data_IF_705169755737
#
_entry.id   IF_705169755737
#
_cell.length_a   1.000
_cell.length_b   1.000
_cell.length_c   1.000
_cell.angle_alpha   90.00
_cell.angle_beta   90.00
_cell.angle_gamma   90.00
#
_symmetry.space_group_name_H-M   'P 1'
#
loop_
_entity.id
_entity.type
_entity.pdbx_description
1 polymer ?
#
# COMPACT_ATOMS: atom_id res chain seq x y z
N UNK A 1 -37.45 9.86 -41.45
CA UNK A 1 -37.37 9.76 -40.00
C UNK A 1 -37.31 11.76 -39.13
N UNK A 2 -36.01 12.39 -39.97
CA UNK A 2 -36.04 13.61 -39.53
C UNK A 2 -37.40 14.42 -40.12
N UNK A 3 -38.42 14.16 -41.17
CA UNK A 3 -39.23 14.88 -40.97
C UNK A 3 -40.38 14.63 -39.66
N UNK A 4 -40.12 13.09 -39.26
CA UNK A 4 -41.16 12.46 -38.09
C UNK A 4 -41.18 13.28 -36.89
N UNK A 5 -39.56 13.82 -36.69
CA UNK A 5 -39.21 14.34 -35.41
C UNK A 5 -39.63 16.31 -35.59
N UNK A 6 -39.73 16.34 -36.24
CA UNK A 6 -39.65 18.18 -36.74
C UNK A 6 -41.75 18.02 -36.94
N UNK A 7 -42.46 17.37 -36.86
CA UNK A 7 -44.08 17.25 -36.47
C UNK A 7 -44.60 17.05 -35.22
N UNK A 8 -43.28 16.80 -34.25
CA UNK A 8 -43.75 16.10 -32.68
C UNK A 8 -43.39 17.66 -32.25
N UNK A 9 -42.64 18.00 -32.49
CA UNK A 9 -42.55 19.65 -31.50
C UNK A 9 -43.19 20.94 -32.07
N UNK A 10 -44.08 20.45 -31.85
CA UNK A 10 -45.12 22.45 -32.03
C UNK A 10 -43.99 23.69 -31.76
N UNK A 11 -43.55 23.88 -33.49
CA UNK A 11 -42.92 24.98 -32.75
C UNK A 11 -43.57 26.24 -32.41
N UNK A 12 -43.76 26.28 -31.15
CA UNK A 12 -44.00 27.42 -30.34
C UNK A 12 -43.26 28.72 -30.49
N UNK A 13 -43.42 29.67 -31.45
CA UNK A 13 -43.17 31.50 -31.71
C UNK A 13 -41.37 30.25 -32.15
N UNK A 14 -40.79 31.35 -33.19
CA UNK A 14 -39.60 31.52 -33.27
C UNK A 14 -38.79 32.09 -32.49
N UNK A 15 -37.85 31.57 -31.27
CA UNK A 15 -37.65 31.63 -30.07
C UNK A 15 -36.87 32.75 -30.32
N UNK A 16 -37.09 34.36 -29.89
CA UNK A 16 -36.41 35.55 -30.03
C UNK A 16 -34.99 35.44 -29.40
N UNK A 17 -33.49 35.16 -30.18
CA UNK A 17 -32.48 35.58 -29.28
C UNK A 17 -32.67 35.99 -28.56
N UNK A 18 -31.90 35.29 -27.27
CA UNK A 18 -31.43 36.08 -25.40
C UNK A 18 -31.19 37.89 -26.10
N UNK A 19 -32.11 38.30 -25.32
CA UNK A 19 -31.65 39.93 -25.61
C UNK A 19 -30.41 40.32 -24.46
N UNK A 20 -30.43 39.55 -23.38
CA UNK A 20 -29.38 39.69 -22.28
C UNK A 20 -28.93 38.49 -21.77
N UNK A 21 -27.96 38.48 -21.18
CA UNK A 21 -27.73 37.70 -20.31
C UNK A 21 -27.00 38.59 -19.20
N UNK A 22 -27.26 37.34 -17.58
CA UNK A 22 -26.19 38.88 -16.68
C UNK A 22 -25.45 37.77 -16.34
N UNK A 23 -23.85 37.73 -16.30
CA UNK A 23 -22.78 37.30 -15.70
C UNK A 23 -22.34 38.24 -14.66
N UNK A 24 -21.88 37.34 -13.17
CA UNK A 24 -21.42 38.14 -12.44
C UNK A 24 -22.27 39.70 -11.71
N UNK A 25 -23.53 39.81 -11.82
CA UNK A 25 -24.20 40.71 -11.72
C UNK A 25 -24.33 41.91 -12.73
N UNK A 26 -23.70 41.48 -14.07
CA UNK A 26 -23.55 42.77 -14.83
C UNK A 26 -24.44 42.16 -16.28
N UNK A 27 -25.21 43.07 -16.32
CA UNK A 27 -26.15 42.78 -17.37
C UNK A 27 -25.36 43.28 -18.64
N UNK A 28 -25.66 42.05 -19.85
CA UNK A 28 -24.70 42.18 -21.10
C UNK A 28 -25.73 42.25 -21.77
N UNK A 29 -25.88 43.14 -22.77
CA UNK A 29 -27.15 43.43 -23.71
C UNK A 29 -26.36 43.50 -25.25
N UNK A 30 -25.32 43.55 -25.40
CA UNK A 30 -24.33 43.41 -26.62
C UNK A 30 -24.58 41.76 -27.83
N UNK A 31 -24.54 41.77 -29.13
CA UNK A 31 -24.58 40.61 -28.95
C UNK A 31 -23.10 40.20 -29.03
N UNK A 32 -22.54 41.14 -28.96
CA UNK A 32 -20.96 40.51 -29.65
C UNK A 32 -20.52 39.65 -27.91
N UNK A 33 -20.67 40.78 -26.93
CA UNK A 33 -20.61 40.33 -25.48
C UNK A 33 -21.72 38.82 -24.91
N UNK A 34 -22.97 39.10 -25.62
CA UNK A 34 -23.38 37.57 -25.30
C UNK A 34 -22.98 36.13 -25.95
N UNK A 35 -22.26 36.06 -27.49
CA UNK A 35 -21.61 35.40 -27.85
C UNK A 35 -20.03 35.75 -27.20
N UNK A 36 -19.70 36.47 -26.90
CA UNK A 36 -18.27 36.55 -25.86
C UNK A 36 -18.49 35.42 -24.28
N UNK A 37 -19.48 35.93 -24.04
CA UNK A 37 -20.19 35.13 -23.11
C UNK A 37 -20.31 33.73 -22.98
N UNK A 38 -20.76 33.50 -23.64
CA UNK A 38 -21.43 31.86 -24.31
C UNK A 38 -19.91 30.94 -24.71
N UNK A 39 -19.03 31.88 -25.83
CA UNK A 39 -17.66 30.97 -25.66
C UNK A 39 -16.52 30.53 -24.54
N UNK A 40 -17.13 32.01 -23.44
CA UNK A 40 -16.00 31.54 -22.41
C UNK A 40 -16.40 30.50 -21.32
N UNK A 41 -18.03 30.47 -21.36
CA UNK A 41 -18.20 29.22 -20.66
C UNK A 41 -18.29 28.39 -21.20
N UNK A 42 -18.35 27.82 -22.61
CA UNK A 42 -17.66 26.57 -22.84
C UNK A 42 -16.23 25.95 -23.29
N UNK A 43 -15.84 27.29 -23.12
CA UNK A 43 -13.93 27.02 -23.19
C UNK A 43 -14.04 26.18 -21.77
N UNK A 44 -14.39 27.41 -20.84
CA UNK A 44 -14.29 27.11 -19.49
C UNK A 44 -14.73 25.63 -18.72
N UNK A 45 -16.14 25.07 -19.19
CA UNK A 45 -16.71 24.09 -18.74
C UNK A 45 -15.82 22.88 -18.46
N UNK A 46 -14.90 22.96 -19.19
CA UNK A 46 -14.48 21.65 -19.14
C UNK A 46 -13.42 21.85 -18.01
N UNK A 47 -12.49 23.13 -17.97
CA UNK A 47 -11.85 22.87 -16.55
C UNK A 47 -12.58 23.03 -15.44
N UNK A 48 -13.77 23.68 -15.40
CA UNK A 48 -14.60 23.73 -14.50
C UNK A 48 -15.29 22.26 -13.95
N UNK A 49 -15.54 21.89 -14.66
CA UNK A 49 -15.94 20.00 -14.74
C UNK A 49 -14.70 19.72 -13.83
N UNK A 50 -13.39 19.34 -14.55
CA UNK A 50 -12.82 18.56 -14.27
C UNK A 50 -12.01 18.87 -12.38
N UNK A 51 -12.04 20.07 -12.54
CA UNK A 51 -11.94 20.63 -11.08
C UNK A 51 -12.83 19.99 -9.89
N UNK A 52 -13.71 19.80 -10.22
CA UNK A 52 -15.42 19.58 -9.42
C UNK A 52 -15.48 18.35 -9.28
N UNK A 53 -14.86 17.52 -10.75
CA UNK A 53 -15.20 15.40 -10.41
C UNK A 53 -14.28 14.86 -10.98
N UNK A 54 -13.28 14.15 -9.75
CA UNK A 54 -12.34 13.36 -10.77
C UNK A 54 -12.98 12.39 -11.50
N UNK A 55 -12.81 12.70 -13.08
CA UNK A 55 -12.97 11.69 -13.93
C UNK A 55 -12.69 10.60 -13.48
N UNK A 56 -13.87 9.48 -13.00
CA UNK A 56 -13.66 8.17 -13.12
C UNK A 56 -13.02 7.54 -14.01
N UNK A 57 -11.84 6.85 -13.76
CA UNK A 57 -11.12 6.36 -15.24
C UNK A 57 -12.74 5.01 -15.43
N UNK A 58 -13.26 5.34 -16.52
CA UNK A 58 -14.11 5.08 -16.96
C UNK A 58 -14.02 3.90 -18.70
N UNK A 59 -13.89 2.52 -17.28
CA UNK A 59 -13.25 1.67 -18.57
C UNK A 59 -14.76 1.27 -19.50
N UNK A 60 -14.66 1.58 -20.51
CA UNK A 60 -15.76 1.40 -21.81
C UNK A 60 -16.64 0.03 -20.95
N UNK A 61 -15.74 -1.07 -20.63
CA UNK A 61 -16.81 -2.32 -20.09
C UNK A 61 -17.92 -2.16 -19.11
N UNK A 62 -17.07 -0.82 -17.85
CA UNK A 62 -18.14 -0.76 -17.01
C UNK A 62 -19.50 0.04 -17.90
N UNK A 63 -19.16 0.65 -18.10
CA UNK A 63 -20.38 1.77 -19.04
C UNK A 63 -21.44 0.99 -20.07
N UNK A 64 -20.94 0.06 -20.83
CA UNK A 64 -21.28 -1.00 -21.99
C UNK A 64 -22.01 -1.96 -20.75
N UNK A 65 -22.10 -2.42 -19.62
CA UNK A 65 -22.65 -3.03 -18.61
C UNK A 65 -23.61 -2.04 -18.60
N UNK A 66 -23.65 -0.95 -17.71
CA UNK A 66 -24.35 -0.17 -17.43
C UNK A 66 -25.61 0.04 -18.02
N UNK A 67 -25.02 0.55 -19.06
CA UNK A 67 -26.18 0.51 -20.44
C UNK A 67 -26.96 -0.87 -20.52
N UNK A 68 -26.23 -1.97 -20.80
CA UNK A 68 -26.98 -2.87 -21.05
C UNK A 68 -28.03 -3.56 -19.38
N UNK A 69 -27.55 -3.11 -18.49
CA UNK A 69 -28.34 -3.29 -17.53
C UNK A 69 -29.24 -2.21 -17.50
N UNK A 70 -29.66 -1.21 -18.05
CA UNK A 70 -30.21 -0.58 -17.99
C UNK A 70 -31.58 -0.15 -19.16
N UNK A 71 -30.98 -0.80 -20.45
CA UNK A 71 -32.26 -1.03 -21.35
C UNK A 71 -32.33 -1.90 -21.43
N UNK A 72 -34.34 -1.43 -21.87
CA UNK A 72 -35.49 -2.57 -21.90
C UNK A 72 -34.99 -3.38 -23.12
N UNK A 73 -35.76 -4.25 -23.41
CA UNK A 73 -35.93 -5.56 -24.23
C UNK A 73 -35.95 -5.63 -25.11
N UNK A 74 -36.57 -4.52 -25.84
CA UNK A 74 -36.99 -4.13 -26.97
C UNK A 74 -36.11 -3.34 -27.65
N UNK A 75 -35.28 -2.24 -26.93
CA UNK A 75 -34.45 -1.23 -27.78
C UNK A 75 -32.92 -1.49 -27.03
N UNK A 76 -31.99 -1.71 -28.52
CA UNK A 76 -30.55 -1.72 -28.72
C UNK A 76 -30.14 -0.34 -28.65
N UNK A 77 -29.42 0.00 -27.71
CA UNK A 77 -28.82 1.30 -27.53
C UNK A 77 -27.29 0.36 -27.44
N UNK A 78 -26.65 0.84 -28.48
CA UNK A 78 -25.16 0.19 -28.39
C UNK A 78 -23.99 1.34 -28.88
N UNK A 79 -23.31 1.74 -27.61
CA UNK A 79 -22.15 2.69 -27.96
C UNK A 79 -21.15 1.91 -28.37
N UNK A 80 -20.53 2.51 -29.56
CA UNK A 80 -19.27 2.54 -30.67
C UNK A 80 -18.55 2.43 -29.23
N UNK A 81 -17.50 2.18 -29.51
CA UNK A 81 -16.04 1.96 -28.61
C UNK A 81 -15.26 2.71 -29.67
N UNK A 82 -14.70 4.13 -29.55
CA UNK A 82 -14.15 4.53 -29.89
C UNK A 82 -12.47 4.64 -29.36
N UNK A 83 -12.00 3.69 -30.47
CA UNK A 83 -10.65 3.50 -30.08
C UNK A 83 -9.77 4.23 -30.91
N UNK A 84 -8.55 4.61 -30.94
CA UNK A 84 -7.38 5.01 -31.77
C UNK A 84 -7.55 4.62 -32.78
N UNK A 85 -7.70 3.37 -33.09
CA UNK A 85 -7.45 3.00 -34.40
C UNK A 85 -8.68 2.76 -35.39
N UNK A 86 -9.88 3.29 -34.25
CA UNK A 86 -11.73 3.49 -35.26
C UNK A 86 -11.25 5.35 -35.50
N UNK A 87 -10.92 5.94 -34.41
CA UNK A 87 -11.03 7.94 -34.61
C UNK A 87 -9.79 7.78 -35.80
N UNK A 88 -8.71 6.87 -35.76
CA UNK A 88 -7.81 6.81 -37.24
C UNK A 88 -8.20 6.32 -38.74
N UNK A 89 -8.91 5.46 -38.43
CA UNK A 89 -10.25 5.19 -39.65
C UNK A 89 -10.47 6.13 -40.30
N UNK A 90 -11.49 6.93 -39.19
CA UNK A 90 -12.45 7.81 -39.41
C UNK A 90 -11.54 9.05 -39.80
N UNK A 91 -10.47 9.43 -39.61
CA UNK A 91 -9.84 10.51 -40.33
C UNK A 91 -9.27 10.20 -41.52
N UNK A 92 -9.19 9.03 -41.81
CA UNK A 92 -8.44 8.61 -43.14
C UNK A 92 -9.68 8.63 -43.93
N UNK A 93 -10.48 8.26 -43.76
CA UNK A 93 -11.75 8.25 -44.23
C UNK A 93 -12.26 9.37 -44.54
N UNK A 94 -11.42 10.97 -44.42
CA UNK A 94 -12.32 11.98 -44.71
C UNK A 94 -11.92 12.38 -46.49
N UNK A 95 -12.73 13.15 -47.14
CA UNK A 95 -12.92 13.55 -48.11
C UNK A 95 -11.21 15.08 -48.18
N UNK A 96 -10.72 15.01 -49.26
CA UNK A 96 -9.92 16.03 -49.16
C UNK A 96 -10.49 17.39 -49.16
N UNK A 97 -12.27 17.51 -49.69
CA UNK A 97 -12.78 18.52 -49.60
C UNK A 97 -13.59 18.72 -48.58
N UNK A 98 -13.82 17.98 -47.65
CA UNK A 98 -14.61 17.66 -46.58
C UNK A 98 -14.45 18.88 -45.68
N UNK A 99 -15.87 19.92 -45.64
CA UNK A 99 -15.55 20.67 -44.47
C UNK A 99 -15.52 20.00 -42.94
N UNK A 100 -14.70 20.33 -42.48
CA UNK A 100 -14.62 19.91 -40.98
C UNK A 100 -14.35 21.03 -39.98
N UNK A 101 -15.26 21.62 -40.10
CA UNK A 101 -16.01 23.02 -39.69
C UNK A 101 -14.40 23.68 -38.71
N UNK A 102 -13.30 23.73 -39.35
CA UNK A 102 -11.98 24.67 -38.91
C UNK A 102 -11.90 25.02 -39.64
N UNK A 103 -12.07 26.57 -39.56
CA UNK A 103 -11.76 27.61 -40.29
C UNK A 103 -9.88 28.04 -40.26
N UNK A 104 -9.30 27.60 -41.91
CA UNK A 104 -8.11 26.94 -42.33
C UNK A 104 -7.64 25.89 -41.99
N UNK A 105 -8.22 24.92 -41.11
CA UNK A 105 -7.71 23.44 -40.86
C UNK A 105 -8.45 22.27 -42.13
N UNK A 106 -8.21 22.02 -43.22
CA UNK A 106 -8.46 21.25 -44.45
C UNK A 106 -8.18 20.04 -43.75
N UNK A 107 -9.44 19.45 -44.24
CA UNK A 107 -9.55 17.71 -43.71
C UNK A 107 -7.88 16.96 -44.21
N UNK A 108 -7.21 17.18 -45.05
CA UNK A 108 -6.20 16.65 -45.38
C UNK A 108 -4.81 16.70 -44.24
N UNK A 109 -5.06 18.00 -43.89
CA UNK A 109 -4.00 18.55 -43.12
C UNK A 109 -4.51 17.94 -41.73
N UNK A 110 -5.35 17.71 -41.57
CA UNK A 110 -5.88 17.01 -40.00
C UNK A 110 -5.69 16.00 -40.19
N UNK A 111 -6.10 14.91 -41.29
CA UNK A 111 -5.61 13.29 -41.76
C UNK A 111 -4.12 13.46 -41.39
N UNK A 112 -3.21 14.17 -41.94
CA UNK A 112 -1.61 14.25 -41.93
C UNK A 112 -1.55 14.63 -40.20
N UNK A 113 -2.10 15.75 -39.84
CA UNK A 113 -1.28 15.79 -38.38
C UNK A 113 -2.10 14.93 -37.38
N UNK A 114 -3.08 13.91 -37.50
CA UNK A 114 -3.97 13.08 -36.91
C UNK A 114 -2.80 12.09 -36.05
N UNK A 115 -1.81 11.68 -36.22
CA UNK A 115 -0.92 10.37 -36.17
C UNK A 115 -0.36 11.70 -35.39
N UNK A 116 0.19 12.67 -35.24
CA UNK A 116 1.19 13.79 -34.33
C UNK A 116 0.22 14.12 -33.10
N UNK A 117 -0.75 14.61 -33.61
CA UNK A 117 -1.98 14.34 -32.41
C UNK A 117 -2.19 13.10 -31.29
N UNK A 118 -2.28 12.47 -32.11
CA UNK A 118 -2.40 10.87 -31.08
C UNK A 118 -0.92 10.42 -29.86
N UNK A 119 -0.20 10.75 -31.27
CA UNK A 119 1.21 10.25 -30.40
C UNK A 119 1.52 11.21 -28.99
N UNK A 120 1.12 12.99 -29.43
CA UNK A 120 0.89 13.65 -28.26
C UNK A 120 -0.15 13.28 -26.98
N UNK A 121 -1.16 12.86 -27.18
CA UNK A 121 -1.87 11.88 -26.43
C UNK A 121 -1.63 11.11 -25.49
N UNK A 122 -1.17 10.29 -26.15
CA UNK A 122 -0.50 8.88 -25.59
C UNK A 122 0.64 9.24 -24.99
N UNK A 123 1.68 10.26 -24.99
CA UNK A 123 2.85 10.66 -24.90
C UNK A 123 2.38 10.80 -23.56
N UNK A 124 1.41 12.02 -23.15
CA UNK A 124 1.10 12.46 -21.97
C UNK A 124 0.75 11.28 -20.65
N UNK A 125 0.17 10.66 -21.47
CA UNK A 125 -0.11 9.25 -20.46
C UNK A 125 0.32 8.32 -20.02
N UNK A 126 2.14 8.59 -20.41
CA UNK A 126 2.83 7.77 -20.33
C UNK A 126 3.89 8.38 -18.91
N UNK A 127 3.72 9.17 -18.28
CA UNK A 127 4.12 10.25 -17.55
C UNK A 127 3.84 10.11 -16.51
N UNK A 128 2.36 9.93 -15.90
CA UNK A 128 1.68 9.70 -14.96
C UNK A 128 1.90 8.37 -14.63
N UNK A 129 1.96 7.45 -15.21
CA UNK A 129 2.07 6.17 -14.72
C UNK A 129 3.34 5.54 -15.08
N UNK A 130 4.44 6.12 -15.38
CA UNK A 130 5.78 6.58 -15.20
C UNK A 130 5.72 6.47 -13.43
N UNK A 131 5.49 7.77 -12.95
CA UNK A 131 5.09 8.10 -11.57
C UNK A 131 4.91 6.74 -10.71
N UNK A 132 3.56 6.41 -11.09
CA UNK A 132 2.95 5.55 -10.07
C UNK A 132 3.83 4.51 -10.25
N UNK A 133 4.53 4.13 -11.59
CA UNK A 133 5.10 2.52 -11.64
C UNK A 133 6.78 2.74 -10.32
N UNK A 134 7.22 4.15 -10.46
CA UNK A 134 7.96 4.23 -9.20
C UNK A 134 8.02 4.35 -7.80
N UNK A 135 6.44 5.35 -7.70
CA UNK A 135 5.73 4.62 -6.30
C UNK A 135 5.47 3.35 -5.51
N UNK A 136 4.94 2.67 -6.24
CA UNK A 136 4.81 1.14 -6.39
C UNK A 136 6.16 0.62 -6.16
N UNK A 137 6.91 0.44 -7.08
CA UNK A 137 8.26 0.06 -6.75
C UNK A 137 9.02 0.93 -5.01
N UNK A 138 9.18 1.68 -5.02
CA UNK A 138 8.92 2.65 -3.69
C UNK A 138 8.54 1.52 -1.81
N UNK A 139 6.97 1.37 -3.02
CA UNK A 139 6.45 0.63 -1.59
C UNK A 139 6.65 -0.45 -1.74
N UNK A 140 7.22 -1.34 -2.78
CA UNK A 140 7.23 -2.97 -2.55
C UNK A 140 9.12 -3.07 -1.85
N UNK A 141 9.84 -1.86 -1.82
CA UNK A 141 11.34 -1.92 -0.88
C UNK A 141 10.72 -1.01 0.24
N UNK A 142 10.26 -0.83 0.51
CA UNK A 142 9.49 -0.34 2.32
C UNK A 142 8.67 -1.31 2.78
N UNK A 143 8.80 -1.96 2.23
CA UNK A 143 7.45 -3.60 2.51
C UNK A 143 8.58 -4.63 3.05
N UNK A 144 9.73 -4.93 1.69
CA UNK A 144 10.54 -5.55 1.91
C UNK A 144 11.66 -5.18 3.34
N UNK A 145 11.79 -4.06 3.55
CA UNK A 145 12.58 -3.55 4.44
C UNK A 145 12.10 -3.85 5.97
N UNK A 146 10.52 -3.61 6.08
CA UNK A 146 9.81 -3.92 7.39
C UNK A 146 9.49 -5.33 7.36
N UNK A 147 9.28 -5.77 6.76
CA UNK A 147 9.43 -7.35 6.94
C UNK A 147 10.83 -7.91 7.70
N UNK A 148 12.20 -7.24 6.96
CA UNK A 148 13.07 -7.46 7.38
C UNK A 148 13.40 -7.07 8.86
N UNK A 149 12.76 -5.84 9.31
CA UNK A 149 12.92 -5.44 10.68
C UNK A 149 12.18 -6.15 11.47
N UNK A 150 10.97 -6.78 11.31
CA UNK A 150 10.10 -7.68 11.86
C UNK A 150 11.03 -8.96 12.17
N UNK A 151 11.54 -9.54 10.96
CA UNK A 151 12.45 -10.77 11.27
C UNK A 151 13.17 -10.39 12.53
N UNK A 152 13.95 -9.59 12.30
CA UNK A 152 14.74 -9.16 13.07
C UNK A 152 14.35 -8.89 14.77
N UNK A 153 13.20 -8.55 15.18
CA UNK A 153 12.76 -8.00 16.15
C UNK A 153 12.01 -9.53 16.65
N UNK A 154 11.52 -10.22 15.89
CA UNK A 154 11.23 -11.63 16.32
C UNK A 154 12.85 -12.45 16.67
N UNK A 155 13.81 -12.09 16.36
CA UNK A 155 14.75 -13.10 16.66
C UNK A 155 15.15 -12.41 17.63
N UNK A 156 15.63 -11.01 18.02
CA UNK A 156 16.02 -10.50 19.13
C UNK A 156 14.91 -10.77 20.65
N UNK A 157 13.81 -10.54 20.24
CA UNK A 157 12.82 -11.88 21.66
C UNK A 157 12.82 -13.03 21.71
N UNK A 158 12.95 -13.40 20.76
CA UNK A 158 13.40 -15.21 21.13
C UNK A 158 14.75 -15.19 22.18
N UNK A 159 15.14 -14.56 21.58
CA UNK A 159 16.82 -15.06 22.26
C UNK A 159 16.70 -14.38 23.54
N UNK A 160 16.39 -13.23 23.74
CA UNK A 160 15.73 -12.45 25.02
C UNK A 160 14.77 -13.48 25.84
N UNK A 161 14.10 -13.99 25.54
CA UNK A 161 13.40 -15.14 26.05
C UNK A 161 13.80 -16.23 26.74
N UNK A 162 15.14 -16.99 25.73
CA UNK A 162 16.04 -17.95 26.24
C UNK A 162 16.75 -17.36 27.05
N UNK A 163 17.15 -16.24 26.82
CA UNK A 163 18.20 -15.32 28.24
C UNK A 163 17.33 -15.68 29.53
N UNK A 164 16.32 -15.43 29.65
CA UNK A 164 15.41 -14.72 31.18
C UNK A 164 15.26 -16.42 31.17
N UNK A 165 15.10 -17.49 30.00
CA UNK A 165 14.67 -18.98 30.77
C UNK A 165 16.16 -19.40 31.46
N UNK A 166 17.19 -19.35 30.77
CA UNK A 166 18.32 -19.45 30.96
C UNK A 166 19.13 -19.01 32.51
N UNK A 167 18.62 -17.82 32.87
CA UNK A 167 18.91 -17.06 33.83
C UNK A 167 18.44 -17.49 35.40
N UNK A 168 16.61 -18.11 35.27
CA UNK A 168 15.91 -18.67 36.21
C UNK A 168 16.40 -20.04 36.34
N UNK A 169 16.80 -20.92 35.30
CA UNK A 169 17.32 -22.22 35.48
C UNK A 169 18.74 -22.30 36.20
N UNK A 170 19.66 -21.05 35.99
CA UNK A 170 20.60 -20.89 36.61
C UNK A 170 20.43 -20.31 38.63
N UNK A 171 19.26 -19.10 38.56
CA UNK A 171 19.03 -19.20 40.12
C UNK A 171 18.21 -20.44 40.59
N UNK A 172 17.48 -21.05 39.35
CA UNK A 172 17.52 -22.49 40.40
C UNK A 172 18.33 -23.58 41.19
N UNK A 173 19.40 -23.57 40.24
CA UNK A 173 20.56 -24.44 40.03
C UNK A 173 21.50 -23.79 41.26
N UNK A 174 21.74 -22.38 41.69
CA UNK A 174 22.28 -21.90 42.95
C UNK A 174 21.42 -22.48 43.84
N UNK A 175 20.25 -21.93 44.05
CA UNK A 175 19.93 -22.41 45.18
C UNK A 175 19.42 -23.77 45.40
N UNK A 176 19.75 -25.05 44.74
CA UNK A 176 19.98 -26.48 45.03
C UNK A 176 21.47 -26.97 45.22
N UNK A 177 21.87 -25.86 44.82
CA UNK A 177 23.64 -25.50 45.83
C UNK A 177 23.52 -25.51 46.75
N UNK A 178 23.11 -24.64 47.48
CA UNK A 178 22.98 -24.06 48.79
C UNK A 178 22.48 -24.79 49.32
N UNK A 179 21.40 -25.47 49.25
CA UNK A 179 20.36 -26.45 49.95
C UNK A 179 21.14 -27.80 50.14
N UNK A 180 21.84 -28.72 49.00
CA UNK A 180 22.64 -29.61 49.46
C UNK A 180 24.10 -28.59 50.39
N UNK A 181 24.45 -28.04 50.11
CA UNK A 181 25.68 -27.76 51.20
C UNK A 181 25.38 -27.43 52.79
N UNK A 182 24.32 -27.03 52.95
CA UNK A 182 23.46 -26.66 54.14
C UNK A 182 23.36 -28.45 54.63
N UNK A 183 22.32 -28.90 53.90
CA UNK A 183 22.08 -30.38 54.23
C UNK A 183 23.77 -31.55 54.81
N UNK A 184 24.62 -31.53 53.55
CA UNK A 184 25.92 -31.86 53.68
C UNK A 184 26.42 -31.32 54.85
N UNK A 185 26.56 -29.88 55.65
CA UNK A 185 27.20 -29.93 56.51
C UNK A 185 26.35 -30.18 58.06
N UNK A 186 25.06 -30.32 58.10
CA UNK A 186 24.17 -31.09 58.70
C UNK A 186 25.06 -32.29 59.23
N UNK A 187 24.84 -33.02 58.16
CA UNK A 187 24.95 -34.50 58.21
C UNK A 187 26.64 -34.82 58.43
N UNK A 188 27.57 -33.58 58.14
CA UNK A 188 29.05 -34.02 58.86
C UNK A 188 28.98 -33.59 60.06
N UNK A 189 28.44 -32.20 59.99
CA UNK A 189 28.33 -32.06 61.66
C UNK A 189 28.09 -33.33 62.95
N UNK A 190 26.84 -34.05 62.25
CA UNK A 190 26.05 -35.36 63.24
C UNK A 190 27.54 -36.22 62.84
N UNK A 191 28.18 -36.22 62.06
CA UNK A 191 28.87 -37.73 61.83
C UNK A 191 29.90 -37.19 62.42
N UNK A 192 30.52 -35.75 62.63
CA UNK A 192 31.55 -35.65 63.44
C UNK A 192 31.37 -35.71 65.14
N UNK A 193 30.03 -35.31 65.06
CA UNK A 193 29.86 -35.50 66.43
C UNK A 193 29.74 -36.52 67.21
N UNK A 194 29.21 -38.01 66.47
CA UNK A 194 29.26 -39.42 66.60
C UNK A 194 30.61 -39.92 66.80
N UNK A 195 31.33 -39.81 65.79
CA UNK A 195 32.87 -40.09 65.82
C UNK A 195 33.59 -39.64 67.25
N UNK A 196 33.29 -38.22 67.28
CA UNK A 196 33.83 -37.64 68.88
C UNK A 196 33.36 -38.48 70.07
N UNK A 197 32.11 -38.34 69.76
CA UNK A 197 31.87 -39.87 71.30
C UNK A 197 31.94 -41.13 70.96
N UNK A 198 32.28 -41.60 69.66
CA UNK A 198 33.16 -42.86 70.16
C UNK A 198 34.75 -42.92 70.29
N UNK A 199 35.22 -41.82 70.04
CA UNK A 199 36.79 -41.93 70.27
C UNK A 199 36.71 -41.54 71.84
N UNK A 200 35.72 -40.55 72.40
CA UNK A 200 35.72 -40.42 73.73
C UNK A 200 35.19 -41.42 74.71
N UNK A 201 34.67 -42.92 73.87
CA UNK A 201 34.26 -44.04 74.33
C UNK A 201 34.73 -44.85 74.64
N UNK A 202 36.12 -44.68 73.38
CA UNK A 202 37.53 -45.82 73.33
C UNK A 202 38.53 -44.93 74.63
N UNK A 203 38.81 -43.66 75.18
CA UNK A 203 39.51 -43.06 76.02
C UNK A 203 39.67 -43.81 77.41
N UNK A 204 38.69 -44.28 77.40
CA UNK A 204 38.22 -45.07 78.89
C UNK A 204 38.59 -46.23 79.04
N UNK A 205 39.82 -47.34 78.58
CA UNK A 205 40.86 -48.26 79.32
C UNK A 205 41.61 -48.30 78.38
N UNK A 206 42.27 -47.57 79.26
CA UNK A 206 44.15 -48.01 79.06
C UNK A 206 44.87 -47.06 80.30
N UNK A 207 44.70 -47.84 81.60
CA UNK A 207 46.07 -47.49 82.38
C UNK A 207 47.20 -47.87 82.09
N UNK A 208 48.21 -47.12 81.87
CA UNK A 208 49.53 -46.95 82.56
C UNK A 208 50.01 -48.46 82.16
N UNK A 209 51.14 -48.24 81.03
CA UNK A 209 53.00 -48.81 81.27
C UNK A 209 53.25 -48.48 80.15
N UNK A 210 54.58 -47.57 80.55
CA UNK A 210 56.13 -47.65 80.16
C UNK A 210 56.02 -48.36 79.11
N UNK A 211 56.71 -48.02 77.70
CA UNK A 211 57.86 -48.54 76.98
C UNK A 211 57.80 -47.88 75.64
N UNK A 212 59.17 -46.92 75.21
CA UNK A 212 60.42 -47.26 74.63
C UNK A 212 60.70 -47.81 73.28
N UNK A 213 61.20 -46.79 72.21
CA UNK A 213 62.22 -46.82 71.64
C UNK A 213 60.98 -46.56 69.92
N UNK A 214 61.46 -45.72 69.24
CA UNK A 214 62.92 -46.23 67.55
C UNK A 214 61.94 -46.57 66.34
N UNK A 215 62.63 -46.02 65.47
CA UNK A 215 62.17 -46.21 63.81
C UNK A 215 61.64 -45.72 63.13
N UNK A 216 61.78 -44.46 62.36
CA UNK A 216 62.19 -44.62 60.92
C UNK A 216 61.74 -45.33 59.90
N UNK A 217 61.19 -44.18 58.89
CA UNK A 217 61.54 -44.17 57.66
C UNK A 217 60.59 -43.70 56.76
N UNK A 218 60.85 -42.96 55.54
CA UNK A 218 60.69 -42.88 54.32
C UNK A 218 59.57 -42.82 53.64
N UNK A 219 58.62 -41.90 52.88
CA UNK A 219 59.41 -41.39 51.16
C UNK A 219 59.03 -42.42 50.60
N UNK A 220 57.86 -41.79 49.35
CA UNK A 220 57.70 -42.43 48.07
C UNK A 220 56.26 -42.61 47.76
N UNK A 221 55.51 -42.47 47.18
CA UNK A 221 55.94 -41.26 45.58
C UNK A 221 54.58 -40.62 45.01
#
# INVERSE_FOLDING_TARGET
>A
MWNSINGILKRDKKSSSPRSIKEDGVEIKDSHGIAESFCRYFANITSEFMVKTPIPKTSFHKLKKFIESKCLSDTKFSIAMVDVDFVKSQLLKFETNAAVGLDYLGAKILGCAAPLYMAAMLSDSNTEQKDVKELLLRIDEQKDETLHIMNQLEDIYQRSKEYENAKKVNDEADALVDQVEYETSSARMFLTSLAKKQWSSSAVTVTSSKESNVGETSKQR
#
